data_IF_104533358917
#
_entry.id   IF_104533358917
#
_cell.length_a   1.000
_cell.length_b   1.000
_cell.length_c   1.000
_cell.angle_alpha   90.00
_cell.angle_beta   90.00
_cell.angle_gamma   90.00
#
_symmetry.space_group_name_H-M   'P 1'
#
loop_
_entity.id
_entity.type
_entity.pdbx_description
1 polymer ?
#
# COMPACT_ATOMS: atom_id res chain seq x y z
N UNK A 1 5.13 -31.66 4.28
CA UNK A 1 3.67 -31.23 3.68
C UNK A 1 2.66 -32.43 3.94
N UNK A 2 1.98 -32.73 5.04
CA UNK A 2 1.30 -33.89 5.16
C UNK A 2 -0.25 -33.71 4.19
N UNK A 3 -1.00 -35.18 4.08
CA UNK A 3 -2.28 -35.78 3.11
C UNK A 3 -2.87 -34.56 3.00
N UNK A 4 -3.55 -34.78 4.20
CA UNK A 4 -4.77 -33.58 5.04
C UNK A 4 -4.58 -32.15 4.05
N UNK A 5 -3.40 -31.36 3.97
CA UNK A 5 -3.31 -29.63 3.74
C UNK A 5 -3.21 -30.03 1.98
N UNK A 6 -2.82 -31.42 1.40
CA UNK A 6 -2.42 -31.31 0.08
C UNK A 6 -4.27 -31.25 -0.37
N UNK A 7 -4.82 -32.11 0.14
CA UNK A 7 -6.66 -32.33 -0.47
C UNK A 7 -7.16 -31.01 -0.30
N UNK A 8 -6.93 -30.69 1.04
CA UNK A 8 -7.54 -29.33 1.21
C UNK A 8 -6.86 -27.77 -0.38
N UNK A 9 -5.76 -28.04 -0.63
CA UNK A 9 -4.87 -26.77 -1.45
C UNK A 9 -6.05 -27.57 -2.95
N UNK A 10 -6.10 -29.28 -3.36
CA UNK A 10 -6.47 -29.69 -4.43
C UNK A 10 -8.19 -29.14 -4.27
N UNK A 11 -8.46 -29.36 -3.72
CA UNK A 11 -9.93 -28.59 -3.29
C UNK A 11 -10.33 -27.38 -3.84
N UNK A 12 -9.44 -27.01 -3.40
CA UNK A 12 -9.78 -25.10 -3.43
C UNK A 12 -9.36 -25.01 -5.23
N UNK A 13 -8.77 -25.59 -5.33
CA UNK A 13 -8.05 -25.41 -7.14
C UNK A 13 -9.34 -26.47 -7.65
N UNK A 14 -9.89 -27.30 -7.52
CA UNK A 14 -11.04 -28.05 -8.30
C UNK A 14 -11.98 -26.94 -8.30
N UNK A 15 -12.16 -26.11 -6.74
CA UNK A 15 -13.53 -25.42 -6.94
C UNK A 15 -13.33 -23.93 -7.62
N UNK A 16 -12.19 -23.48 -8.00
CA UNK A 16 -11.71 -22.53 -8.92
C UNK A 16 -12.27 -23.15 -10.60
N UNK A 17 -11.96 -24.09 -11.36
CA UNK A 17 -13.08 -24.38 -12.34
C UNK A 17 -14.66 -23.98 -12.31
N UNK A 18 -15.33 -24.61 -10.91
CA UNK A 18 -16.55 -24.66 -11.09
C UNK A 18 -17.31 -23.38 -11.20
N UNK A 19 -17.12 -21.66 -10.19
CA UNK A 19 -17.54 -20.34 -10.56
C UNK A 19 -17.22 -19.53 -11.86
N UNK A 20 -18.32 -19.49 -12.26
CA UNK A 20 -18.15 -18.42 -13.27
C UNK A 20 -17.26 -17.37 -12.93
N UNK A 21 -16.15 -16.80 -13.97
CA UNK A 21 -15.14 -16.26 -13.59
C UNK A 21 -15.34 -14.63 -14.00
N UNK A 22 -15.14 -14.22 -12.24
CA UNK A 22 -15.12 -12.37 -12.30
C UNK A 22 -14.53 -12.03 -13.86
N UNK A 23 -15.07 -11.46 -14.70
CA UNK A 23 -14.39 -10.75 -15.35
C UNK A 23 -13.73 -8.76 -14.23
N UNK A 24 -12.66 -8.83 -14.34
CA UNK A 24 -12.15 -7.93 -13.68
C UNK A 24 -10.97 -7.18 -14.40
N UNK A 25 -10.38 -5.92 -13.65
CA UNK A 25 -9.32 -5.56 -14.38
C UNK A 25 -8.94 -4.72 -13.05
N UNK A 26 -7.50 -3.48 -13.36
CA UNK A 26 -7.37 -2.25 -12.65
C UNK A 26 -7.29 -0.98 -13.48
N UNK A 27 -7.57 -0.15 -12.58
CA UNK A 27 -8.30 1.67 -13.17
C UNK A 27 -7.52 2.08 -12.32
N UNK A 28 -7.16 3.64 -12.43
CA UNK A 28 -7.03 4.67 -12.10
C UNK A 28 -8.37 5.06 -10.81
N UNK A 29 -7.80 5.57 -9.96
CA UNK A 29 -9.00 6.38 -9.56
C UNK A 29 -9.99 7.51 -10.31
N UNK A 30 -11.27 7.59 -9.98
CA UNK A 30 -11.88 9.07 -10.77
C UNK A 30 -11.17 9.90 -10.17
N UNK A 31 -11.22 10.58 -11.68
CA UNK A 31 -10.70 12.22 -11.50
C UNK A 31 -12.03 13.20 -11.08
N UNK A 32 -11.80 13.94 -10.22
CA UNK A 32 -12.50 15.15 -10.24
C UNK A 32 -11.90 16.70 -10.66
N UNK A 33 -11.56 17.07 -10.01
CA UNK A 33 -10.86 18.24 -10.07
C UNK A 33 -9.33 17.63 -10.64
N UNK A 34 -8.06 17.40 -10.25
CA UNK A 34 -7.23 16.55 -10.43
C UNK A 34 -7.04 14.99 -10.45
N UNK A 35 -6.38 14.59 -10.99
CA UNK A 35 -5.72 13.40 -10.34
C UNK A 35 -4.80 13.40 -9.12
N UNK A 36 -5.40 12.06 -8.33
CA UNK A 36 -4.56 12.01 -7.21
C UNK A 36 -4.75 10.75 -6.57
N UNK A 37 -3.04 10.21 -5.77
CA UNK A 37 -3.51 8.65 -5.60
C UNK A 37 -2.66 8.71 -4.38
N UNK A 38 -2.65 7.85 -3.09
CA UNK A 38 -1.53 8.37 -2.33
C UNK A 38 -0.56 6.96 -2.70
N UNK A 39 0.39 6.96 -2.42
CA UNK A 39 1.75 6.07 -2.36
C UNK A 39 1.71 5.76 -0.80
N UNK A 40 1.69 4.55 -1.20
CA UNK A 40 2.73 4.26 0.76
C UNK A 40 3.93 2.80 0.63
N UNK A 41 4.62 2.91 1.13
CA UNK A 41 5.67 2.04 1.22
C UNK A 41 6.15 1.62 2.37
N UNK A 42 6.17 0.17 2.15
CA UNK A 42 6.63 -0.45 3.56
C UNK A 42 8.27 -1.07 3.45
N UNK A 43 9.07 -0.19 4.31
CA UNK A 43 10.57 -0.57 4.25
C UNK A 43 10.77 -1.49 5.51
N UNK A 44 11.55 -2.28 5.49
CA UNK A 44 12.03 -3.22 6.49
C UNK A 44 12.59 -2.33 6.98
N UNK A 45 12.87 -2.38 8.78
CA UNK A 45 14.12 -1.73 9.38
C UNK A 45 14.79 -2.72 10.34
N UNK A 46 15.75 -2.39 10.84
CA UNK A 46 16.14 -2.82 11.96
C UNK A 46 15.93 -2.34 13.76
N UNK A 47 16.13 -3.20 14.45
CA UNK A 47 15.31 -2.46 15.31
C UNK A 47 16.68 -2.47 16.08
N UNK A 48 16.99 -1.09 16.89
CA UNK A 48 18.29 -0.83 17.20
C UNK A 48 18.83 -1.17 18.33
N UNK A 49 17.88 -2.03 19.51
CA UNK A 49 18.32 -2.72 20.21
C UNK A 49 18.54 -4.23 20.30
N UNK A 50 18.49 -4.70 18.85
CA UNK A 50 18.93 -6.44 18.18
C UNK A 50 20.10 -6.99 19.32
N UNK A 51 19.83 -8.13 19.31
CA UNK A 51 21.27 -8.50 19.92
C UNK A 51 22.19 -9.17 18.98
N UNK A 52 21.34 -9.19 17.32
CA UNK A 52 21.63 -9.87 15.91
C UNK A 52 21.88 -8.82 15.34
N UNK A 53 22.61 -7.53 15.21
CA UNK A 53 22.89 -6.72 14.14
C UNK A 53 23.37 -6.96 13.07
N UNK A 54 24.22 -7.90 12.86
CA UNK A 54 25.12 -8.61 11.46
C UNK A 54 24.04 -9.49 10.72
N UNK A 55 22.95 -10.46 12.03
CA UNK A 55 22.46 -11.00 11.19
C UNK A 55 20.84 -10.27 10.38
N UNK A 56 20.52 -9.26 11.33
CA UNK A 56 19.71 -8.47 11.30
C UNK A 56 19.67 -7.57 9.60
N UNK A 57 20.91 -7.56 9.42
CA UNK A 57 21.71 -6.76 8.20
C UNK A 57 21.15 -7.64 7.31
N UNK A 58 21.79 -8.88 7.29
CA UNK A 58 22.30 -9.95 6.06
C UNK A 58 20.20 -10.31 5.42
N UNK A 59 19.78 -10.30 6.90
CA UNK A 59 18.43 -10.55 6.18
C UNK A 59 17.63 -9.76 5.67
N UNK A 60 18.14 -8.28 5.93
CA UNK A 60 17.52 -6.74 5.28
C UNK A 60 17.91 -7.22 3.94
N UNK A 61 19.05 -7.01 3.81
CA UNK A 61 19.64 -6.93 2.19
C UNK A 61 18.72 -8.06 1.70
N UNK A 62 18.69 -9.38 2.19
CA UNK A 62 17.72 -10.63 1.74
C UNK A 62 16.43 -9.91 1.31
N UNK A 63 15.28 -8.91 1.84
CA UNK A 63 14.65 -8.70 1.70
C UNK A 63 14.28 -7.77 0.24
N UNK A 64 15.42 -6.73 0.21
CA UNK A 64 15.71 -5.80 -0.82
C UNK A 64 16.46 -6.82 -1.69
N UNK A 65 16.99 -8.12 -2.15
CA UNK A 65 17.35 -8.58 -3.02
C UNK A 65 16.72 -8.83 -4.05
N UNK A 66 17.32 -8.90 -5.85
CA UNK A 66 16.37 -9.39 -6.88
C UNK A 66 15.61 -10.39 -6.77
N UNK A 67 16.16 -11.23 -6.14
CA UNK A 67 15.88 -12.90 -6.24
C UNK A 67 14.50 -12.96 -5.01
N UNK A 68 14.30 -12.25 -3.76
CA UNK A 68 13.49 -11.95 -3.09
C UNK A 68 12.27 -10.78 -3.91
N UNK A 69 13.13 -9.95 -4.23
CA UNK A 69 11.85 -8.83 -4.97
C UNK A 69 11.00 -9.75 -6.36
N UNK A 70 11.81 -10.72 -6.88
CA UNK A 70 11.43 -11.44 -8.36
C UNK A 70 9.99 -12.44 -7.77
N UNK A 71 10.51 -12.78 -6.97
CA UNK A 71 9.76 -13.33 -5.94
C UNK A 71 7.78 -12.81 -5.00
N UNK A 72 8.05 -11.96 -5.02
CA UNK A 72 6.78 -11.52 -4.63
C UNK A 72 6.18 -10.70 -5.53
N UNK A 73 7.24 -10.38 -6.43
CA UNK A 73 6.83 -10.24 -8.10
C UNK A 73 5.34 -11.71 -8.67
N UNK A 74 6.43 -12.04 -8.73
CA UNK A 74 5.72 -13.67 -9.54
C UNK A 74 4.37 -14.25 -8.31
N UNK A 75 4.52 -13.81 -6.85
CA UNK A 75 3.90 -14.73 -6.38
C UNK A 75 2.55 -13.88 -6.07
N UNK A 76 2.52 -12.25 -6.86
CA UNK A 76 1.35 -11.70 -6.29
C UNK A 76 1.31 -10.43 -5.15
N UNK A 77 2.15 -10.88 -3.93
CA UNK A 77 1.87 -10.80 -2.45
C UNK A 77 2.44 -8.97 -2.41
N UNK A 78 3.07 -8.75 -3.47
CA UNK A 78 3.52 -6.88 -3.20
C UNK A 78 3.77 -6.64 -4.43
N UNK A 79 3.95 -5.04 -4.43
CA UNK A 79 4.78 -4.44 -5.62
C UNK A 79 6.18 -4.40 -5.39
N UNK A 80 6.93 -4.85 -6.26
CA UNK A 80 8.62 -4.43 -5.85
C UNK A 80 8.92 -3.60 -5.94
N UNK A 81 9.59 -3.33 -5.09
CA UNK A 81 10.67 -1.97 -4.72
C UNK A 81 12.01 -1.47 -5.53
N UNK A 82 12.07 -2.72 -6.12
CA UNK A 82 13.36 -3.02 -7.25
C UNK A 82 12.55 -2.35 -8.95
N UNK A 83 13.47 -1.56 -9.38
CA UNK A 83 12.76 -1.22 -10.63
C UNK A 83 12.88 -2.05 -12.07
N UNK A 84 13.62 -2.70 -11.90
CA UNK A 84 14.23 -4.03 -12.64
C UNK A 84 13.59 -4.98 -12.81
N UNK A 85 12.90 -5.53 -11.52
CA UNK A 85 11.78 -6.18 -11.11
C UNK A 85 10.50 -5.69 -11.18
N UNK A 86 9.84 -4.90 -11.23
CA UNK A 86 8.58 -4.33 -10.78
C UNK A 86 8.63 -4.31 -12.41
N UNK A 87 9.21 -3.42 -13.19
CA UNK A 87 8.87 -3.29 -14.64
C UNK A 87 8.93 -4.66 -15.61
N UNK A 88 9.38 -5.65 -15.17
CA UNK A 88 9.63 -7.12 -15.51
C UNK A 88 8.07 -7.67 -16.20
N UNK A 89 8.71 -9.13 -16.44
CA UNK A 89 7.61 -10.16 -16.49
C UNK A 89 7.56 -10.67 -15.08
N UNK A 90 7.99 -10.66 -14.56
CA UNK A 90 7.57 -11.67 -13.03
C UNK A 90 6.66 -10.57 -12.26
N UNK A 91 6.62 -9.12 -12.34
CA UNK A 91 5.44 -8.57 -11.71
C UNK A 91 4.41 -8.09 -12.98
N UNK A 92 4.89 -7.81 -14.27
CA UNK A 92 3.46 -7.66 -14.87
C UNK A 92 2.74 -8.93 -15.71
N UNK A 93 3.08 -10.09 -15.43
CA UNK A 93 2.76 -10.95 -15.94
C UNK A 93 2.52 -12.42 -14.84
N UNK A 94 1.74 -11.76 -14.05
CA UNK A 94 1.74 -12.59 -12.73
C UNK A 94 0.91 -14.03 -13.27
N UNK A 95 0.65 -15.31 -13.06
CA UNK A 95 -0.22 -16.58 -13.73
C UNK A 95 -1.41 -16.56 -12.96
N UNK A 96 -1.28 -15.83 -11.74
CA UNK A 96 -2.75 -15.58 -11.31
C UNK A 96 -3.70 -14.53 -11.60
N UNK A 97 -2.99 -13.62 -12.51
CA UNK A 97 -3.69 -12.42 -13.30
C UNK A 97 -4.21 -12.73 -14.46
N UNK A 98 -5.50 -12.55 -14.65
CA UNK A 98 -5.63 -12.68 -16.65
C UNK A 98 -4.71 -11.77 -17.59
N UNK A 99 -4.54 -12.41 -18.42
CA UNK A 99 -3.63 -11.63 -19.40
C UNK A 99 -3.97 -10.24 -19.95
N UNK A 100 -5.19 -10.32 -19.78
CA UNK A 100 -5.84 -9.03 -20.76
C UNK A 100 -6.25 -7.81 -19.17
N UNK A 101 -5.43 -7.95 -17.97
CA UNK A 101 -5.26 -7.07 -16.97
C UNK A 101 -4.04 -6.32 -16.99
N UNK A 102 -3.68 -5.33 -17.39
CA UNK A 102 -2.87 -3.91 -17.24
C UNK A 102 -2.38 -3.79 -16.14
N UNK A 103 -1.18 -4.57 -15.29
CA UNK A 103 -0.79 -4.14 -13.97
C UNK A 103 0.26 -3.26 -14.35
N UNK A 104 0.68 -2.17 -15.63
CA UNK A 104 1.24 -1.01 -15.48
C UNK A 104 0.56 0.15 -15.04
N UNK A 105 -0.71 0.22 -15.03
CA UNK A 105 -1.70 1.26 -14.56
C UNK A 105 -1.17 1.31 -13.43
N UNK A 106 -0.72 0.94 -12.23
CA UNK A 106 -0.14 0.96 -10.89
C UNK A 106 0.75 2.14 -10.74
N UNK A 107 2.03 1.69 -11.69
CA UNK A 107 2.77 2.70 -12.25
C UNK A 107 2.82 4.11 -13.02
N UNK A 108 2.09 3.82 -13.56
CA UNK A 108 1.68 5.37 -13.82
C UNK A 108 0.87 6.04 -13.53
N UNK A 109 0.68 5.61 -12.07
CA UNK A 109 -0.29 6.36 -11.60
C UNK A 109 0.90 6.91 -10.06
N UNK A 110 2.04 6.87 -10.47
CA UNK A 110 3.68 7.13 -9.68
C UNK A 110 3.20 8.97 -10.49
N UNK A 111 2.78 8.86 -11.42
CA UNK A 111 3.02 10.57 -12.39
C UNK A 111 1.89 11.57 -11.53
N UNK A 112 1.49 10.86 -10.73
CA UNK A 112 0.33 11.99 -9.97
C UNK A 112 -0.28 11.41 -8.71
N UNK A 113 0.73 10.25 -8.25
CA UNK A 113 1.27 9.81 -6.35
C UNK A 113 1.44 11.23 -6.00
N UNK A 114 0.96 11.37 -4.28
CA UNK A 114 1.47 11.66 -3.53
C UNK A 114 2.16 10.66 -2.31
N UNK A 115 3.36 11.08 -1.44
CA UNK A 115 3.50 9.86 -0.71
C UNK A 115 2.48 10.74 0.86
N UNK A 116 2.43 9.43 1.10
CA UNK A 116 1.96 9.37 2.72
C UNK A 116 2.69 10.48 3.65
N UNK A 117 2.37 11.17 4.29
CA UNK A 117 3.50 11.71 4.86
C UNK A 117 3.55 10.92 6.31
N UNK A 118 4.67 10.97 6.55
CA UNK A 118 5.42 10.38 7.60
C UNK A 118 5.76 10.55 8.91
N UNK A 119 5.24 10.20 10.46
CA UNK A 119 6.18 10.35 11.30
C UNK A 119 5.45 10.26 12.65
N UNK A 120 5.85 10.25 13.96
CA UNK A 120 4.74 10.08 15.24
C UNK A 120 4.00 11.21 15.22
N UNK A 121 3.78 12.15 15.13
CA UNK A 121 2.80 13.53 14.85
C UNK A 121 1.72 13.28 13.66
N UNK A 122 2.18 12.30 12.80
CA UNK A 122 1.38 12.65 11.89
C UNK A 122 0.30 11.18 11.84
N UNK A 123 0.93 10.47 12.41
CA UNK A 123 0.30 8.97 12.84
C UNK A 123 -0.77 9.30 14.03
N UNK A 124 -0.30 10.11 14.81
CA UNK A 124 -1.59 10.56 16.11
C UNK A 124 -3.03 11.17 15.10
N UNK A 125 -2.41 12.21 14.42
CA UNK A 125 -3.29 13.36 13.58
C UNK A 125 -4.02 12.31 12.49
N UNK A 126 -3.33 10.99 11.73
CA UNK A 126 -4.13 10.45 10.90
C UNK A 126 -5.15 9.76 11.50
N UNK A 127 -4.43 9.21 13.08
CA UNK A 127 -5.71 8.02 13.64
C UNK A 127 -7.04 8.98 14.35
N UNK A 128 -6.09 9.79 15.37
CA UNK A 128 -7.44 10.36 15.84
C UNK A 128 -8.47 11.67 15.37
N UNK A 129 -7.82 12.64 14.59
CA UNK A 129 -7.94 13.33 14.25
C UNK A 129 -9.26 13.17 12.83
N UNK A 130 -8.33 13.10 11.84
CA UNK A 130 -8.76 12.46 10.16
C UNK A 130 -10.05 11.57 10.41
N UNK A 131 -9.98 10.21 11.16
CA UNK A 131 -10.32 9.02 11.02
C UNK A 131 -11.79 9.81 12.02
N UNK A 132 -12.33 10.49 13.38
CA UNK A 132 -13.46 11.55 13.72
C UNK A 132 -14.01 12.28 12.82
N UNK A 133 -13.19 13.02 11.95
CA UNK A 133 -14.08 14.10 11.10
C UNK A 133 -14.58 13.18 9.56
N UNK A 134 -13.83 12.49 9.29
CA UNK A 134 -14.22 11.11 8.13
C UNK A 134 -15.76 10.96 8.59
N UNK A 135 -15.70 9.81 9.82
CA UNK A 135 -16.69 9.24 10.43
C UNK A 135 -17.97 9.83 10.92
N UNK A 136 -17.57 11.48 10.67
CA UNK A 136 -18.69 12.38 11.51
C UNK A 136 -19.79 12.70 10.16
N UNK A 137 -18.47 12.99 8.53
CA UNK A 137 -19.09 13.24 8.09
C UNK A 137 -19.83 12.14 7.24
N UNK A 138 -19.16 11.04 7.07
CA UNK A 138 -19.91 10.02 6.39
C UNK A 138 -21.19 9.50 7.34
N UNK A 139 -21.63 9.47 8.19
CA UNK A 139 -22.91 9.28 9.06
C UNK A 139 -23.84 10.41 9.12
N UNK A 140 -23.50 11.84 8.28
CA UNK A 140 -24.11 12.91 8.24
C UNK A 140 -24.02 13.71 9.49
N UNK A 141 -23.77 13.28 10.41
CA UNK A 141 -23.54 14.05 11.99
C UNK A 141 -22.64 15.71 12.16
N UNK A 142 -22.29 15.78 10.65
CA UNK A 142 -21.21 16.48 10.63
C UNK A 142 -21.98 17.88 9.60
N UNK A 143 -22.65 18.93 10.23
CA UNK A 143 -23.58 20.09 9.36
C UNK A 143 -22.71 21.11 8.48
N UNK A 144 -21.34 21.02 9.19
CA UNK A 144 -20.49 22.15 8.75
C UNK A 144 -19.31 21.62 8.48
N UNK A 145 -19.00 20.89 7.27
CA UNK A 145 -17.68 20.24 6.85
C UNK A 145 -16.60 21.59 6.96
N UNK A 146 -16.96 22.87 6.46
CA UNK A 146 -16.47 23.88 5.67
C UNK A 146 -15.39 23.93 7.58
N UNK A 147 -16.27 23.92 8.38
CA UNK A 147 -15.92 24.79 9.51
C UNK A 147 -14.73 23.68 10.04
N UNK A 148 -15.28 22.52 9.98
CA UNK A 148 -14.64 21.27 10.33
C UNK A 148 -12.76 21.16 10.11
N UNK A 149 -13.13 21.30 8.88
CA UNK A 149 -12.06 21.49 8.20
C UNK A 149 -11.02 22.54 7.99
N UNK A 150 -11.62 23.29 8.28
CA UNK A 150 -11.07 24.89 8.76
C UNK A 150 -10.06 24.33 10.36
N UNK A 151 -10.96 23.84 11.04
CA UNK A 151 -10.39 23.18 12.78
C UNK A 151 -9.49 22.64 12.75
N UNK A 152 -9.49 21.44 11.48
CA UNK A 152 -8.33 20.16 11.51
C UNK A 152 -7.42 20.89 11.09
N UNK A 153 -7.20 21.96 10.05
CA UNK A 153 -5.61 22.84 9.65
C UNK A 153 -5.34 23.15 10.49
N UNK A 154 -6.45 24.52 11.13
CA UNK A 154 -5.40 24.73 12.73
C UNK A 154 -5.01 23.86 13.39
N UNK A 155 -5.44 22.93 14.22
CA UNK A 155 -4.81 21.99 14.84
C UNK A 155 -3.80 21.10 14.62
N UNK A 156 -3.60 20.93 13.24
CA UNK A 156 -2.75 20.60 12.39
C UNK A 156 -1.42 21.67 12.31
N UNK A 157 -1.78 22.83 11.90
CA UNK A 157 -0.55 23.58 11.97
C UNK A 157 0.11 23.85 13.65
N UNK A 158 -0.71 23.84 14.55
CA UNK A 158 -0.54 24.27 15.70
C UNK A 158 0.43 23.35 16.38
N UNK A 159 0.43 22.02 16.09
CA UNK A 159 1.06 20.47 16.31
C UNK A 159 2.04 20.01 15.37
N UNK A 160 2.41 21.05 14.16
CA UNK A 160 3.67 20.69 12.92
C UNK A 160 4.98 20.81 13.33
N UNK A 161 5.52 20.20 14.25
CA UNK A 161 7.46 20.59 14.35
C UNK A 161 7.80 20.96 13.02
N UNK A 162 7.63 20.70 11.86
CA UNK A 162 8.88 21.04 10.91
C UNK A 162 7.87 22.92 10.60
N UNK A 163 7.09 23.41 10.98
CA UNK A 163 6.33 24.27 10.34
C UNK A 163 7.59 25.69 11.30
N UNK A 164 7.61 25.36 12.51
CA UNK A 164 8.79 26.11 13.11
C UNK A 164 9.84 26.61 12.30
N UNK A 165 10.18 25.61 11.62
CA UNK A 165 11.83 25.22 11.09
C UNK A 165 11.77 25.93 9.73
N UNK A 166 10.87 26.72 9.09
CA UNK A 166 10.39 27.50 7.76
C UNK A 166 10.83 28.49 8.55
N UNK A 167 11.48 29.32 9.54
CA UNK A 167 11.51 30.84 9.16
C UNK A 167 12.82 31.44 9.11
#
# INVERSE_FOLDING_TARGET
MNNRMRRAYEEVEQSRGARRAIRWGIAPLPKQRRRATLFFSGSPVIYRNTPHPAEAWRLLKFFVSETWQRRIGEEGTGIPARKSVALSDAYLRQPYVPADVDLRVIFDSFEYARPQPSGPEVAEFMEKQLSELRDNILSGRLKDIRGALIEMQRTADLNCPYCSQRR
#
